data_IF_099618376167
#
_entry.id   IF_099618376167
#
_cell.length_a   1.000
_cell.length_b   1.000
_cell.length_c   1.000
_cell.angle_alpha   90.00
_cell.angle_beta   90.00
_cell.angle_gamma   90.00
#
_symmetry.space_group_name_H-M   'P 1'
#
loop_
_entity.id
_entity.type
_entity.pdbx_description
1 polymer ?
#
# COMPACT_ATOMS: atom_id res chain seq x y z
N UNK A 1 -17.41 -24.93 10.02
CA UNK A 1 -18.10 -23.67 9.20
C UNK A 1 -18.91 -24.16 8.04
N UNK A 2 -20.50 -23.71 8.11
CA UNK A 2 -21.34 -24.58 7.07
C UNK A 2 -20.71 -23.95 5.54
N UNK A 3 -20.18 -24.38 4.65
CA UNK A 3 -20.25 -24.16 3.41
C UNK A 3 -20.75 -23.26 2.77
N UNK A 4 -22.55 -23.13 3.04
CA UNK A 4 -23.37 -22.07 2.54
C UNK A 4 -23.09 -20.72 3.01
N UNK A 5 -22.56 -20.48 4.18
CA UNK A 5 -22.36 -19.25 5.39
C UNK A 5 -21.32 -18.42 4.56
N UNK A 6 -20.29 -19.08 4.05
CA UNK A 6 -19.38 -18.27 3.04
C UNK A 6 -19.44 -17.77 1.74
N UNK A 7 -20.80 -17.77 1.32
CA UNK A 7 -21.11 -17.96 0.21
C UNK A 7 -22.38 -17.00 0.38
N UNK A 8 -22.78 -16.75 1.51
CA UNK A 8 -23.96 -15.91 1.51
C UNK A 8 -24.07 -14.45 1.03
N UNK A 9 -23.06 -13.79 1.41
CA UNK A 9 -22.27 -12.36 0.73
C UNK A 9 -22.36 -12.25 -0.37
N UNK A 10 -21.46 -13.34 -1.40
CA UNK A 10 -21.26 -13.56 -2.55
C UNK A 10 -22.61 -13.79 -3.53
N UNK A 11 -23.34 -14.55 -3.01
CA UNK A 11 -24.77 -15.02 -3.40
C UNK A 11 -25.93 -13.22 -3.53
N UNK A 12 -25.09 -12.55 -2.66
CA UNK A 12 -26.59 -11.27 -2.41
C UNK A 12 -25.88 -10.29 -3.34
N UNK A 13 -24.60 -10.00 -3.30
CA UNK A 13 -24.23 -9.23 -4.47
C UNK A 13 -23.72 -9.52 -5.93
N UNK A 14 -24.72 -10.67 -6.34
CA UNK A 14 -24.60 -11.17 -7.76
C UNK A 14 -25.13 -10.20 -8.96
N UNK A 15 -26.15 -9.89 -8.32
CA UNK A 15 -27.13 -8.64 -9.03
C UNK A 15 -25.87 -7.69 -9.97
N UNK A 16 -25.19 -7.42 -9.06
CA UNK A 16 -23.49 -6.31 -9.46
C UNK A 16 -23.44 -6.39 -10.72
N UNK A 17 -22.90 -7.60 -11.03
CA UNK A 17 -22.34 -8.19 -12.26
C UNK A 17 -23.68 -8.98 -13.02
N UNK A 18 -24.26 -9.57 -13.01
CA UNK A 18 -25.37 -10.34 -14.15
C UNK A 18 -26.29 -8.94 -14.81
N UNK A 19 -25.84 -7.71 -14.08
CA UNK A 19 -26.94 -6.38 -14.45
C UNK A 19 -26.04 -6.56 -16.04
N UNK A 20 -24.70 -6.76 -16.05
CA UNK A 20 -23.75 -6.20 -17.30
C UNK A 20 -24.20 -7.63 -18.42
N UNK A 21 -25.10 -8.64 -17.58
CA UNK A 21 -24.92 -9.62 -19.10
C UNK A 21 -26.31 -9.19 -19.77
N UNK A 22 -25.65 -10.57 -21.30
CA UNK A 22 -26.79 -9.93 -22.54
C UNK A 22 -28.07 -10.40 -22.13
N UNK A 23 -28.03 -11.86 -21.84
CA UNK A 23 -29.13 -12.25 -21.73
C UNK A 23 -28.97 -13.19 -19.85
N UNK A 24 -30.08 -13.47 -19.77
CA UNK A 24 -30.30 -13.67 -18.02
C UNK A 24 -30.01 -15.37 -17.48
N UNK A 25 -29.71 -16.11 -19.10
CA UNK A 25 -29.21 -17.38 -19.13
C UNK A 25 -27.88 -17.17 -18.77
N UNK A 26 -26.79 -16.19 -18.92
CA UNK A 26 -25.02 -16.09 -19.16
C UNK A 26 -24.70 -15.94 -17.34
N UNK A 27 -24.91 -15.99 -16.82
CA UNK A 27 -24.68 -15.78 -15.36
C UNK A 27 -24.96 -16.99 -14.72
N UNK A 28 -25.74 -18.21 -15.17
CA UNK A 28 -26.23 -19.29 -14.44
C UNK A 28 -24.93 -20.42 -14.99
N UNK A 29 -24.50 -19.87 -16.09
CA UNK A 29 -23.43 -20.80 -17.42
C UNK A 29 -21.79 -20.72 -16.97
N UNK A 30 -21.98 -19.06 -16.22
CA UNK A 30 -20.77 -18.67 -15.86
C UNK A 30 -20.55 -19.59 -14.21
N UNK A 31 -21.64 -19.54 -13.62
CA UNK A 31 -21.16 -20.20 -12.01
C UNK A 31 -21.33 -21.39 -12.27
N UNK A 32 -22.43 -22.25 -12.36
CA UNK A 32 -22.48 -23.73 -12.67
C UNK A 32 -20.97 -24.32 -13.26
N UNK A 33 -20.21 -23.93 -14.18
CA UNK A 33 -19.15 -23.98 -14.70
C UNK A 33 -17.66 -23.81 -13.40
N UNK A 34 -17.45 -22.53 -13.28
CA UNK A 34 -16.43 -21.64 -12.78
C UNK A 34 -16.53 -22.24 -11.22
N UNK A 35 -17.56 -21.91 -10.60
CA UNK A 35 -17.36 -22.42 -8.81
C UNK A 35 -16.99 -23.82 -8.96
N UNK A 36 -17.88 -25.20 -9.49
CA UNK A 36 -17.44 -26.56 -8.88
C UNK A 36 -16.17 -26.77 -9.99
N UNK A 37 -15.62 -25.99 -11.22
CA UNK A 37 -13.77 -26.45 -11.50
C UNK A 37 -12.99 -25.56 -10.71
N UNK A 38 -13.30 -24.27 -10.45
CA UNK A 38 -12.47 -23.83 -9.80
C UNK A 38 -12.47 -24.30 -7.77
N UNK A 39 -13.09 -24.18 -7.30
CA UNK A 39 -12.96 -25.25 -6.33
C UNK A 39 -12.54 -26.52 -6.62
N UNK A 40 -12.78 -27.55 -7.12
CA UNK A 40 -12.26 -28.64 -7.25
C UNK A 40 -10.89 -28.93 -7.57
N UNK A 41 -10.56 -27.85 -8.46
CA UNK A 41 -9.33 -27.87 -8.80
C UNK A 41 -7.95 -27.08 -7.73
N UNK A 42 -9.09 -25.97 -6.88
CA UNK A 42 -7.66 -24.86 -5.91
C UNK A 42 -7.73 -26.34 -4.78
N UNK A 43 -9.07 -26.78 -4.04
CA UNK A 43 -9.24 -27.54 -2.81
C UNK A 43 -8.10 -28.63 -3.34
N UNK A 44 -8.20 -29.29 -4.43
CA UNK A 44 -7.41 -30.73 -4.64
C UNK A 44 -5.90 -30.16 -4.74
N UNK A 45 -5.27 -29.17 -5.24
CA UNK A 45 -3.83 -28.66 -5.04
C UNK A 45 -3.68 -27.84 -3.92
N UNK A 46 -4.69 -27.62 -2.67
CA UNK A 46 -4.73 -27.64 -1.06
C UNK A 46 -4.08 -28.77 0.02
N UNK A 47 -4.91 -29.53 -0.72
CA UNK A 47 -5.09 -31.08 -0.20
C UNK A 47 -3.51 -31.73 -0.19
N UNK A 48 -3.00 -31.86 -1.60
CA UNK A 48 -1.76 -32.24 -2.67
C UNK A 48 -0.80 -31.27 -1.43
N UNK A 49 -0.81 -30.24 -1.13
CA UNK A 49 0.38 -29.54 -0.89
C UNK A 49 0.10 -29.54 0.64
N UNK A 50 -1.05 -29.61 1.17
CA UNK A 50 -1.11 -29.89 2.72
C UNK A 50 -0.64 -31.63 2.94
N UNK A 51 -1.23 -32.26 2.33
CA UNK A 51 -0.74 -33.90 2.47
C UNK A 51 0.76 -34.07 2.39
N UNK A 52 1.54 -33.22 1.38
CA UNK A 52 2.99 -33.14 1.56
C UNK A 52 4.28 -32.76 2.54
N UNK A 53 3.31 -31.53 3.23
CA UNK A 53 3.93 -30.96 4.12
C UNK A 53 4.23 -31.92 5.38
N UNK A 54 3.08 -32.72 5.42
CA UNK A 54 3.38 -34.03 7.10
C UNK A 54 4.62 -34.67 6.22
N UNK A 55 4.65 -34.99 5.23
CA UNK A 55 5.98 -35.81 4.92
C UNK A 55 7.29 -35.23 4.86
N UNK A 56 7.14 -33.97 4.37
CA UNK A 56 8.26 -32.88 4.56
C UNK A 56 8.60 -32.43 5.93
N UNK A 57 7.71 -32.08 6.63
CA UNK A 57 7.65 -31.70 7.85
C UNK A 57 7.69 -32.54 9.51
N UNK A 58 8.19 -33.52 9.30
CA UNK A 58 7.77 -34.78 10.35
C UNK A 58 6.23 -34.83 10.68
N UNK A 59 5.73 -35.36 9.87
CA UNK A 59 4.02 -35.53 10.13
C UNK A 59 2.92 -33.86 10.79
N UNK A 60 3.58 -32.54 10.78
CA UNK A 60 2.88 -31.50 10.55
C UNK A 60 2.55 -31.17 9.72
N UNK A 61 0.77 -31.51 9.47
CA UNK A 61 0.17 -30.73 8.50
C UNK A 61 -0.46 -29.60 8.43
N UNK A 62 0.90 -28.45 7.78
CA UNK A 62 -0.19 -27.00 6.94
C UNK A 62 -0.76 -26.90 6.02
N UNK A 63 -2.40 -26.39 6.48
CA UNK A 63 -3.28 -26.24 5.50
C UNK A 63 -3.09 -24.74 5.54
N UNK A 64 -2.84 -23.71 6.33
CA UNK A 64 -2.37 -22.37 5.55
C UNK A 64 -1.38 -22.19 4.70
N UNK A 65 -1.39 -21.80 3.68
CA UNK A 65 0.08 -21.33 3.01
C UNK A 65 0.83 -20.83 3.19
N UNK A 66 0.38 -19.66 3.61
CA UNK A 66 1.52 -18.41 4.51
C UNK A 66 2.41 -18.78 5.41
N UNK A 67 2.34 -20.04 6.73
CA UNK A 67 2.75 -20.16 7.29
C UNK A 67 3.34 -21.45 6.94
N UNK A 68 3.32 -22.15 5.51
CA UNK A 68 3.72 -23.18 4.84
C UNK A 68 5.48 -22.61 4.08
N UNK A 69 5.00 -21.26 3.41
CA UNK A 69 5.91 -20.79 3.03
C UNK A 69 6.69 -20.14 3.95
N UNK A 70 6.44 -19.61 5.12
CA UNK A 70 7.40 -19.10 5.99
C UNK A 70 8.33 -20.27 6.78
N UNK A 71 7.65 -21.82 6.57
CA UNK A 71 8.50 -22.73 7.36
C UNK A 71 9.49 -23.04 5.85
N UNK A 72 9.05 -22.84 5.31
CA UNK A 72 9.95 -23.16 3.57
C UNK A 72 11.52 -21.77 3.48
N UNK A 73 11.10 -20.45 4.27
CA UNK A 73 11.68 -19.92 4.31
C UNK A 73 13.16 -20.05 5.25
N UNK A 74 12.82 -21.03 6.51
CA UNK A 74 14.13 -21.04 7.33
C UNK A 74 15.10 -22.06 7.04
N UNK A 75 16.22 -21.45 6.54
CA UNK A 75 17.17 -22.37 5.98
C UNK A 75 17.27 -21.81 4.26
N UNK A 76 16.44 -21.16 3.92
CA UNK A 76 16.43 -21.06 2.81
C UNK A 76 17.66 -20.36 1.90
N UNK A 77 18.23 -21.22 0.45
CA UNK A 77 18.54 -20.92 -0.89
C UNK A 77 18.12 -19.45 -1.55
N UNK A 78 19.23 -19.06 -1.91
CA UNK A 78 18.41 -17.99 -3.08
C UNK A 78 17.64 -18.25 -4.09
N UNK A 79 17.91 -19.39 -4.19
CA UNK A 79 17.00 -20.07 -5.38
C UNK A 79 15.35 -20.08 -4.63
N UNK A 80 14.93 -20.82 -3.26
CA UNK A 80 14.22 -21.26 -2.77
C UNK A 80 13.32 -19.69 -2.19
N UNK A 81 14.31 -19.00 -1.53
CA UNK A 81 13.56 -17.36 -1.54
C UNK A 81 13.18 -17.07 -2.82
N UNK A 82 13.58 -16.96 -4.09
CA UNK A 82 13.25 -16.58 -5.00
C UNK A 82 11.68 -17.46 -5.55
N UNK A 83 12.01 -18.46 -5.09
CA UNK A 83 10.26 -19.31 -5.30
C UNK A 83 9.44 -18.49 -4.61
N UNK A 84 9.76 -18.61 -3.20
CA UNK A 84 8.75 -18.05 -1.76
C UNK A 84 8.15 -16.79 -2.41
N UNK A 85 9.07 -15.78 -3.08
CA UNK A 85 8.55 -14.87 -3.44
C UNK A 85 7.85 -14.84 -4.04
N UNK A 86 7.56 -15.75 -5.67
CA UNK A 86 7.21 -15.60 -7.09
C UNK A 86 5.41 -16.18 -5.95
N UNK A 87 5.27 -17.67 -5.52
CA UNK A 87 4.11 -17.77 -4.85
C UNK A 87 3.66 -16.58 -3.74
N UNK A 88 4.32 -16.10 -3.04
CA UNK A 88 3.73 -14.81 -2.21
C UNK A 88 3.17 -13.91 -2.62
N UNK A 89 3.89 -13.38 -4.40
CA UNK A 89 2.80 -12.87 -5.06
C UNK A 89 1.56 -13.09 -5.52
N UNK A 90 1.94 -14.18 -5.93
CA UNK A 90 0.80 -14.89 -6.48
C UNK A 90 -0.72 -14.85 -5.26
N UNK A 91 -0.30 -15.04 -4.18
CA UNK A 91 -1.48 -15.18 -3.38
C UNK A 91 -1.75 -13.45 -2.93
N UNK A 92 -0.65 -13.12 -2.66
CA UNK A 92 -1.09 -11.68 -2.66
C UNK A 92 -1.94 -10.97 -3.62
N UNK A 93 -1.81 -10.71 -4.80
CA UNK A 93 -2.49 -10.97 -6.25
C UNK A 93 -3.94 -11.58 -6.28
N UNK A 94 -3.97 -12.75 -6.06
CA UNK A 94 -5.22 -13.50 -5.81
C UNK A 94 -6.10 -12.48 -4.51
N UNK A 95 -5.74 -12.47 -3.77
CA UNK A 95 -6.28 -11.91 -2.20
C UNK A 95 -6.70 -10.78 -2.45
N UNK A 96 -6.10 -9.37 -3.22
CA UNK A 96 -6.38 -8.23 -3.89
C UNK A 96 -7.74 -8.51 -4.87
N UNK A 97 -7.50 -9.26 -5.68
CA UNK A 97 -8.65 -9.50 -6.87
C UNK A 97 -9.63 -10.33 -6.18
N UNK A 98 -9.59 -11.15 -5.50
CA UNK A 98 -11.05 -11.34 -4.84
C UNK A 98 -11.68 -10.75 -3.60
N UNK A 99 -10.86 -9.46 -3.15
CA UNK A 99 -11.36 -8.99 -2.30
C UNK A 99 -11.73 -7.40 -2.67
N UNK A 100 -11.55 -7.32 -3.83
CA UNK A 100 -12.16 -6.10 -5.05
C UNK A 100 -13.67 -6.61 -5.29
N UNK A 101 -13.50 -7.88 -5.97
CA UNK A 101 -14.54 -8.58 -6.59
C UNK A 101 -15.82 -8.83 -5.37
N UNK A 102 -14.95 -9.46 -4.34
CA UNK A 102 -16.56 -9.99 -3.54
C UNK A 102 -17.17 -8.36 -2.61
N UNK A 103 -16.21 -7.55 -2.48
CA UNK A 103 -16.70 -6.71 -1.32
C UNK A 103 -16.63 -4.75 -1.90
N UNK A 104 -15.27 -4.76 -2.67
CA UNK A 104 -15.31 -3.53 -3.51
C UNK A 104 -16.57 -3.20 -4.22
N UNK A 105 -16.75 -4.35 -5.06
CA UNK A 105 -17.55 -3.73 -6.42
C UNK A 105 -19.03 -3.72 -6.09
N UNK A 106 -19.59 -4.58 -4.88
CA UNK A 106 -20.89 -3.77 -4.11
C UNK A 106 -21.11 -3.23 -3.32
N UNK A 107 -19.98 -2.71 -2.71
CA UNK A 107 -20.07 -1.27 -1.94
C UNK A 107 -19.96 -0.27 -2.93
N UNK A 108 -19.13 0.13 -4.13
CA UNK A 108 -19.45 0.76 -5.17
C UNK A 108 -20.63 1.46 -5.71
N UNK A 109 -21.13 0.18 -5.83
CA UNK A 109 -22.25 0.09 -6.97
C UNK A 109 -23.52 0.70 -5.82
N UNK A 110 -23.42 0.29 -4.28
CA UNK A 110 -24.29 0.79 -3.43
C UNK A 110 -24.25 2.06 -3.45
N UNK A 111 -22.97 2.72 -3.28
CA UNK A 111 -22.66 3.83 -3.26
C UNK A 111 -22.85 5.03 -4.28
N UNK A 112 -23.29 4.34 -5.55
CA UNK A 112 -22.97 5.31 -6.50
C UNK A 112 -24.99 5.34 -6.25
N UNK A 113 -25.67 4.14 -6.11
CA UNK A 113 -27.25 4.50 -6.07
C UNK A 113 -27.22 5.35 -5.02
N UNK A 114 -26.95 5.49 -3.54
CA UNK A 114 -27.21 6.49 -2.68
C UNK A 114 -26.60 7.67 -2.98
N UNK A 115 -25.80 8.01 -3.53
CA UNK A 115 -25.15 9.46 -3.35
C UNK A 115 -24.24 9.80 -4.75
N UNK A 116 -25.30 10.13 -5.74
CA UNK A 116 -24.15 9.41 -7.38
C UNK A 116 -23.48 11.09 -7.36
N UNK A 117 -24.29 12.18 -6.53
CA UNK A 117 -23.27 13.89 -6.75
C UNK A 117 -22.24 13.38 -6.13
N UNK A 118 -22.07 12.78 -5.07
CA UNK A 118 -20.71 12.46 -4.29
C UNK A 118 -19.81 11.48 -5.25
N UNK A 119 -20.05 10.45 -5.64
CA UNK A 119 -19.35 9.76 -6.59
C UNK A 119 -18.53 10.79 -7.55
N UNK A 120 -19.51 11.31 -8.16
CA UNK A 120 -19.01 12.55 -9.21
C UNK A 120 -17.95 13.50 -9.19
N UNK A 121 -17.95 14.22 -7.64
CA UNK A 121 -17.04 14.62 -6.68
C UNK A 121 -15.62 14.21 -6.30
N UNK A 122 -16.06 13.02 -6.37
CA UNK A 122 -14.79 12.07 -5.72
C UNK A 122 -13.99 11.79 -6.62
N UNK A 123 -14.81 11.77 -8.02
CA UNK A 123 -13.93 11.44 -9.99
C UNK A 123 -13.48 12.51 -9.97
N UNK A 124 -14.08 13.91 -9.57
CA UNK A 124 -13.12 14.90 -9.65
C UNK A 124 -11.99 15.25 -8.80
N UNK A 125 -11.80 15.33 -7.81
CA UNK A 125 -11.08 15.25 -6.68
C UNK A 125 -9.90 13.90 -6.81
N UNK A 126 -9.81 12.99 -7.22
CA UNK A 126 -8.88 11.91 -7.87
C UNK A 126 -7.80 12.70 -9.20
N UNK A 127 -8.53 13.26 -9.69
CA UNK A 127 -7.57 14.19 -10.58
C UNK A 127 -6.54 14.82 -10.34
N UNK A 128 -6.94 16.09 -8.94
CA UNK A 128 -6.28 16.93 -8.12
C UNK A 128 -5.20 15.68 -7.52
N UNK A 129 -5.70 14.47 -6.41
CA UNK A 129 -4.70 14.05 -6.14
C UNK A 129 -3.89 12.80 -6.98
N UNK A 130 -4.41 12.67 -8.34
CA UNK A 130 -3.14 11.76 -8.78
C UNK A 130 -1.91 13.06 -9.32
N UNK A 131 -2.65 13.80 -9.89
CA UNK A 131 -1.45 15.51 -10.67
C UNK A 131 -0.52 15.54 -9.27
N UNK A 132 -0.90 15.05 -7.81
CA UNK A 132 0.56 15.34 -6.86
C UNK A 132 0.87 14.41 -6.33
N UNK A 133 0.50 13.11 -6.51
CA UNK A 133 1.45 11.88 -6.56
C UNK A 133 1.91 11.86 -7.41
N UNK A 134 2.05 12.15 -8.71
CA UNK A 134 3.05 11.96 -10.07
C UNK A 134 4.29 12.57 -9.64
N UNK A 135 4.54 13.80 -9.19
CA UNK A 135 5.53 14.22 -8.52
C UNK A 135 6.22 14.04 -7.50
N UNK A 136 5.64 13.60 -6.48
CA UNK A 136 6.30 13.05 -5.51
C UNK A 136 6.65 11.60 -5.89
N UNK A 137 6.51 10.60 -6.42
CA UNK A 137 6.85 9.67 -7.03
C UNK A 137 8.20 9.58 -7.81
N UNK A 138 7.98 10.49 -8.56
CA UNK A 138 8.91 10.92 -9.23
C UNK A 138 10.18 11.97 -8.79
N UNK A 139 10.34 12.73 -7.71
CA UNK A 139 11.17 13.11 -6.98
C UNK A 139 11.70 12.09 -6.20
N UNK A 140 11.09 11.16 -5.26
CA UNK A 140 11.52 10.53 -4.46
C UNK A 140 12.38 9.22 -4.95
N UNK A 141 11.68 8.37 -6.17
CA UNK A 141 12.59 7.16 -7.12
C UNK A 141 13.33 7.66 -8.02
N UNK A 142 12.79 8.35 -8.80
CA UNK A 142 13.76 8.73 -9.91
C UNK A 142 14.50 10.26 -9.55
N UNK A 143 14.32 11.14 -9.62
CA UNK A 143 15.31 12.08 -9.07
C UNK A 143 16.06 11.61 -8.33
N UNK A 144 15.64 12.10 -6.57
CA UNK A 144 16.79 12.10 -5.46
C UNK A 144 17.00 10.94 -5.15
N UNK A 145 16.63 9.14 -6.04
CA UNK A 145 16.76 7.80 -5.86
C UNK A 145 16.80 7.68 -3.73
N UNK A 146 15.95 7.91 -3.61
CA UNK A 146 15.70 7.60 -1.98
C UNK A 146 16.72 8.80 -0.78
N UNK A 147 17.20 9.73 -1.72
CA UNK A 147 18.60 10.63 -0.75
C UNK A 147 17.32 12.04 -0.40
N UNK A 148 16.73 12.00 0.80
CA UNK A 148 16.67 13.05 1.76
C UNK A 148 17.56 13.34 2.62
N UNK A 149 17.63 14.98 2.78
CA UNK A 149 18.70 15.43 3.69
C UNK A 149 17.29 16.02 4.69
N UNK A 150 17.35 15.23 5.78
CA UNK A 150 16.43 15.55 6.90
C UNK A 150 16.74 16.83 7.53
N UNK A 151 17.52 17.29 8.11
CA UNK A 151 17.65 18.71 8.84
C UNK A 151 17.35 19.87 7.58
N UNK A 152 17.49 19.60 6.26
CA UNK A 152 17.00 20.75 5.51
C UNK A 152 15.75 20.40 5.20
N UNK A 153 14.70 19.78 5.66
CA UNK A 153 13.63 19.74 5.87
C UNK A 153 13.00 20.83 6.70
N UNK A 154 13.42 20.72 7.44
CA UNK A 154 13.16 21.59 8.70
C UNK A 154 13.98 22.77 8.91
N UNK A 155 14.54 22.98 8.21
CA UNK A 155 14.63 24.55 8.27
C UNK A 155 14.61 25.17 6.85
N UNK A 156 14.44 26.51 6.76
CA UNK A 156 14.08 27.83 5.99
C UNK A 156 14.70 28.60 5.17
N UNK A 157 16.29 28.46 5.95
CA UNK A 157 17.35 29.13 5.91
C UNK A 157 17.52 29.44 3.79
N UNK A 158 18.02 30.77 3.80
CA UNK A 158 18.72 31.07 2.79
C UNK A 158 20.01 30.15 2.13
N UNK A 159 19.40 29.37 0.97
CA UNK A 159 20.24 28.30 0.52
C UNK A 159 19.69 26.70 1.09
N UNK A 160 18.98 26.56 1.89
CA UNK A 160 18.51 25.27 1.90
C UNK A 160 18.09 24.37 0.75
N UNK A 161 18.51 23.20 0.42
CA UNK A 161 18.01 22.51 -0.79
C UNK A 161 16.27 22.71 -1.37
N UNK A 162 15.81 22.61 -0.06
CA UNK A 162 14.16 22.64 -0.41
C UNK A 162 13.42 24.08 -0.33
N UNK A 163 14.63 25.03 0.08
CA UNK A 163 13.90 26.48 -0.16
C UNK A 163 13.28 26.77 -1.53
N UNK A 164 13.48 26.21 -2.67
CA UNK A 164 13.29 26.79 -3.74
C UNK A 164 13.52 28.27 -3.65
N UNK A 165 12.38 29.10 -4.64
CA UNK A 165 11.87 30.37 -4.93
C UNK A 165 11.18 30.49 -3.88
N UNK A 166 11.20 31.33 -3.10
CA UNK A 166 10.47 31.38 -1.95
C UNK A 166 9.75 30.35 -0.87
N UNK A 167 10.29 29.48 -1.21
CA UNK A 167 9.36 27.86 -0.58
C UNK A 167 8.45 27.28 -1.81
N UNK A 168 8.66 27.67 -2.86
CA UNK A 168 7.78 27.29 -3.80
C UNK A 168 9.10 26.28 -5.04
N UNK A 169 8.52 25.09 -5.15
CA UNK A 169 9.01 25.17 -6.61
C UNK A 169 7.95 24.65 -7.45
N UNK A 170 8.67 25.99 -8.47
CA UNK A 170 7.93 26.06 -9.58
C UNK A 170 7.78 24.56 -10.56
N UNK A 171 9.05 23.72 -10.33
CA UNK A 171 8.47 22.43 -11.44
C UNK A 171 7.43 21.61 -10.92
N UNK A 172 7.11 21.03 -9.42
CA UNK A 172 6.49 20.95 -8.93
C UNK A 172 4.81 21.03 -9.37
N UNK A 173 4.94 22.81 -9.10
CA UNK A 173 3.12 23.41 -9.36
C UNK A 173 3.71 23.34 -11.51
N UNK A 174 4.18 23.40 -12.18
CA UNK A 174 4.37 23.16 -13.60
C UNK A 174 3.85 21.69 -14.13
N UNK A 175 4.42 20.92 -13.29
CA UNK A 175 4.12 19.04 -12.99
C UNK A 175 2.72 18.78 -12.69
N UNK A 176 2.53 19.55 -11.43
CA UNK A 176 0.95 19.53 -11.11
C UNK A 176 -0.29 19.38 -12.00
N UNK A 177 -0.04 20.76 -12.57
CA UNK A 177 -0.48 21.48 -13.55
C UNK A 177 -0.58 20.80 -14.77
N UNK A 178 0.19 19.84 -15.35
CA UNK A 178 -0.09 19.63 -16.06
C UNK A 178 -0.87 17.87 -16.56
N UNK A 179 -0.13 17.68 -14.94
CA UNK A 179 -1.72 16.44 -14.84
C UNK A 179 -3.05 17.21 -14.53
N UNK A 180 -3.40 17.93 -13.94
CA UNK A 180 -4.47 18.29 -14.41
C UNK A 180 -5.38 18.94 -15.72
N UNK A 181 -4.57 19.12 -16.66
CA UNK A 181 -4.69 19.73 -17.82
C UNK A 181 -5.19 18.76 -18.88
N UNK A 182 -4.35 17.49 -18.34
CA UNK A 182 -4.88 16.25 -19.65
C UNK A 182 -6.52 15.84 -19.55
N UNK A 183 -6.57 15.89 -18.04
CA UNK A 183 -7.95 15.72 -17.50
C UNK A 183 -9.14 16.78 -17.56
N UNK A 184 -8.76 17.48 -17.73
CA UNK A 184 -9.99 19.19 -17.40
C UNK A 184 -10.99 19.06 -18.70
N UNK A 185 -10.56 18.33 -19.88
CA UNK A 185 -11.55 18.63 -20.43
C UNK A 185 -12.31 17.33 -20.89
N UNK A 186 -12.05 16.06 -20.25
CA UNK A 186 -12.64 15.25 -20.19
C UNK A 186 -13.92 15.16 -18.73
N UNK A 187 -13.08 16.04 -17.43
CA UNK A 187 -13.89 16.46 -16.50
C UNK A 187 -14.89 17.19 -16.91
N UNK A 188 -14.70 17.82 -17.66
CA UNK A 188 -15.78 18.71 -18.35
C UNK A 188 -16.89 18.47 -18.85
N UNK A 189 -16.78 17.09 -19.60
CA UNK A 189 -17.12 16.04 -20.52
C UNK A 189 -18.25 15.40 -19.06
N UNK A 190 -17.91 14.54 -18.14
CA UNK A 190 -18.25 14.13 -16.65
C UNK A 190 -18.99 15.11 -15.98
N UNK A 191 -19.39 16.63 -16.37
CA UNK A 191 -20.03 17.33 -15.63
C UNK A 191 -21.35 17.98 -16.71
N UNK A 192 -21.10 17.53 -18.01
CA UNK A 192 -22.59 17.81 -18.94
C UNK A 192 -22.39 18.49 -19.77
N UNK A 193 -20.86 18.69 -20.27
CA UNK A 193 -20.81 19.45 -21.28
C UNK A 193 -20.52 18.86 -22.88
N UNK A 194 -20.84 18.68 -23.55
CA UNK A 194 -20.33 18.22 -25.14
C UNK A 194 -18.60 18.17 -25.31
N UNK A 195 -18.25 17.35 -25.17
CA UNK A 195 -16.31 17.36 -25.75
C UNK A 195 -15.95 16.40 -26.31
N UNK A 196 -14.99 16.08 -27.27
CA UNK A 196 -14.44 14.65 -27.78
C UNK A 196 -14.76 13.53 -27.08
N UNK A 197 -14.77 12.34 -27.72
CA UNK A 197 -14.79 11.01 -27.00
C UNK A 197 -13.02 10.25 -26.59
N UNK A 198 -12.25 10.96 -27.16
CA UNK A 198 -10.97 10.78 -26.60
C UNK A 198 -10.85 11.66 -25.55
N UNK A 199 -10.88 12.75 -25.18
CA UNK A 199 -11.15 13.17 -23.52
C UNK A 199 -11.96 12.21 -22.74
N UNK A 200 -13.28 11.64 -22.75
CA UNK A 200 -13.40 11.03 -22.14
C UNK A 200 -12.88 9.80 -21.71
N UNK A 201 -12.42 9.30 -22.85
CA UNK A 201 -11.00 7.99 -22.37
C UNK A 201 -10.03 7.98 -21.17
N UNK A 202 -9.50 9.33 -21.76
CA UNK A 202 -8.66 9.70 -20.74
C UNK A 202 -8.91 10.20 -19.41
N UNK A 203 -10.12 10.87 -19.73
CA UNK A 203 -10.57 10.98 -17.82
C UNK A 203 -11.04 9.40 -17.55
N UNK A 204 -11.73 8.38 -17.97
CA UNK A 204 -12.39 7.48 -17.11
C UNK A 204 -10.72 6.75 -16.85
N UNK A 205 -9.52 7.26 -17.57
CA UNK A 205 -8.28 6.37 -16.49
C UNK A 205 -7.78 8.06 -15.99
N UNK A 206 -8.40 8.69 -15.37
CA UNK A 206 -7.94 9.92 -15.01
C UNK A 206 -6.46 9.60 -13.57
N UNK A 207 -7.04 8.95 -12.99
CA UNK A 207 -5.55 8.35 -11.84
C UNK A 207 -4.53 8.58 -12.65
N UNK A 208 -4.37 7.63 -13.72
CA UNK A 208 -2.98 6.78 -14.07
C UNK A 208 -2.44 8.30 -15.31
N UNK A 209 -3.44 8.47 -15.94
CA UNK A 209 -2.98 9.87 -16.62
C UNK A 209 -2.27 11.13 -15.94
N UNK A 210 -3.39 11.49 -15.01
CA UNK A 210 -2.93 12.46 -14.29
C UNK A 210 -1.25 12.01 -13.26
N UNK A 211 -0.94 10.87 -13.12
CA UNK A 211 0.29 10.58 -12.44
C UNK A 211 0.97 10.72 -13.27
N UNK A 212 1.17 9.72 -14.70
CA UNK A 212 2.52 9.41 -15.64
C UNK A 212 2.43 10.88 -16.16
N UNK A 213 1.78 11.90 -16.46
CA UNK A 213 1.73 13.10 -17.43
C UNK A 213 2.50 13.90 -15.97
N UNK A 214 2.00 14.06 -15.36
CA UNK A 214 2.81 14.94 -14.36
C UNK A 214 3.70 14.30 -13.62
N UNK A 215 4.46 12.89 -13.81
CA UNK A 215 5.55 12.23 -12.86
C UNK A 215 6.45 12.58 -14.37
N UNK A 216 6.09 12.61 -15.86
CA UNK A 216 6.85 12.99 -16.57
C UNK A 216 7.69 14.33 -16.86
N UNK A 217 6.67 15.32 -16.78
CA UNK A 217 6.50 16.94 -16.81
C UNK A 217 7.50 17.26 -15.54
N UNK A 218 7.55 16.29 -14.60
CA UNK A 218 8.58 16.75 -13.18
C UNK A 218 9.92 16.29 -13.89
N UNK A 219 9.80 15.15 -14.55
CA UNK A 219 11.21 14.34 -14.60
C UNK A 219 11.72 15.56 -15.80
N UNK A 220 11.12 15.39 -17.13
CA UNK A 220 11.62 16.61 -17.65
C UNK A 220 12.34 18.11 -17.35
N UNK A 221 11.04 18.36 -16.24
CA UNK A 221 11.69 20.01 -15.80
C UNK A 221 12.67 20.04 -15.04
N UNK A 222 12.69 18.51 -13.80
CA UNK A 222 14.18 18.03 -13.09
C UNK A 222 15.17 17.98 -14.07
N UNK A 223 15.64 17.41 -15.35
CA UNK A 223 16.11 17.53 -16.37
C UNK A 223 16.97 18.27 -16.57
N UNK A 224 16.06 19.54 -17.29
CA UNK A 224 16.67 20.71 -17.68
C UNK A 224 16.80 21.75 -16.37
N UNK A 225 16.05 21.81 -15.91
CA UNK A 225 16.51 22.77 -14.32
C UNK A 225 17.24 22.18 -12.86
N UNK A 226 18.07 21.03 -13.32
CA UNK A 226 18.50 20.53 -12.24
C UNK A 226 18.37 21.12 -10.50
N UNK A 227 17.38 19.82 -9.80
CA UNK A 227 17.42 20.71 -8.53
C UNK A 227 18.64 20.09 -7.10
N UNK A 228 18.44 20.96 -6.22
CA UNK A 228 19.50 20.30 -5.32
C UNK A 228 19.33 19.37 -4.11
N UNK A 229 20.33 18.70 -3.82
CA UNK A 229 20.30 17.27 -2.85
C UNK A 229 19.58 16.52 -3.59
N UNK A 230 20.45 15.91 -4.80
CA UNK A 230 20.24 14.86 -5.54
C UNK A 230 21.64 13.67 -5.24
N UNK A 231 21.02 12.27 -5.39
CA UNK A 231 22.19 11.14 -4.97
C UNK A 231 22.09 10.44 -6.79
N UNK A 232 23.21 9.70 -7.27
CA UNK A 232 23.91 9.06 -8.25
C UNK A 232 23.04 8.33 -7.95
N UNK A 233 23.09 6.95 -7.11
CA UNK A 233 22.95 6.00 -6.55
C UNK A 233 21.82 6.15 -5.61
N UNK A 234 20.95 4.67 -5.50
CA UNK A 234 19.80 4.71 -4.53
C UNK A 234 20.31 5.03 -3.07
N UNK A 235 20.05 5.59 -2.55
CA UNK A 235 20.57 6.26 -1.35
C UNK A 235 19.05 6.66 -0.04
N UNK A 236 18.99 5.57 0.18
CA UNK A 236 18.14 5.25 1.18
C UNK A 236 18.50 5.48 2.45
N UNK A 237 19.17 6.60 3.07
CA UNK A 237 19.55 6.28 4.49
C UNK A 237 19.55 6.03 5.72
N UNK A 238 18.88 4.88 6.40
CA UNK A 238 18.39 5.15 8.08
C UNK A 238 19.54 6.41 8.77
N UNK A 239 18.86 7.69 8.61
CA UNK A 239 19.55 8.50 9.30
C UNK A 239 18.73 8.63 10.58
N UNK A 240 18.68 7.65 11.61
CA UNK A 240 19.14 7.69 13.30
C UNK A 240 18.99 8.95 13.21
N UNK A 241 18.24 9.44 13.82
CA UNK A 241 18.03 11.56 14.17
C UNK A 241 18.79 11.40 15.52
N UNK A 242 20.03 11.33 15.31
CA UNK A 242 21.10 11.21 16.44
C UNK A 242 21.16 12.78 16.94
N UNK A 243 21.12 13.71 16.20
CA UNK A 243 20.65 15.31 16.44
C UNK A 243 19.70 16.33 15.44
N UNK A 244 18.56 16.11 15.90
CA UNK A 244 17.59 16.98 15.92
C UNK A 244 17.89 18.48 16.51
N UNK A 245 18.76 19.36 15.33
CA UNK A 245 18.44 20.79 16.26
C UNK A 245 16.88 21.83 15.36
N UNK A 246 16.29 21.81 16.52
CA UNK A 246 14.93 22.56 16.44
C UNK A 246 15.00 23.62 16.51
N UNK A 247 15.15 25.19 15.94
CA UNK A 247 15.28 26.26 15.98
C UNK A 247 16.75 27.21 16.82
N UNK A 248 17.11 27.57 15.83
CA UNK A 248 18.20 28.63 16.65
C UNK A 248 19.17 28.38 17.64
N UNK A 249 20.02 27.68 17.18
CA UNK A 249 21.37 27.46 17.55
C UNK A 249 21.69 26.75 18.84
N UNK A 250 20.76 25.86 19.41
CA UNK A 250 21.07 25.29 20.50
C UNK A 250 20.95 23.43 19.86
N UNK A 251 22.28 22.65 20.20
CA UNK A 251 22.09 21.32 19.82
C UNK A 251 21.74 20.86 21.31
N UNK A 252 21.37 19.77 21.21
CA UNK A 252 20.72 18.81 22.38
C UNK A 252 20.90 17.58 21.58
N UNK A 253 21.83 17.28 22.81
CA UNK A 253 22.35 15.23 22.96
C UNK A 253 21.22 14.51 23.28
N UNK A 254 20.75 13.68 22.06
CA UNK A 254 20.06 12.56 22.63
C UNK A 254 20.21 11.16 23.39
N UNK A 255 20.84 11.55 24.55
CA UNK A 255 21.15 10.97 25.44
C UNK A 255 20.26 11.30 26.96
N UNK A 256 18.93 10.56 26.50
CA UNK A 256 18.34 9.92 27.59
C UNK A 256 16.88 9.27 27.28
N UNK A 257 17.01 8.27 26.52
CA UNK A 257 16.16 7.26 26.04
C UNK A 257 16.51 5.88 26.42
N UNK A 258 15.80 5.17 27.70
CA UNK A 258 16.63 3.78 28.19
C UNK A 258 16.68 2.89 26.59
N UNK A 259 18.00 2.17 26.49
CA UNK A 259 17.96 1.35 25.48
C UNK A 259 16.93 0.27 25.46
N UNK A 260 16.08 -0.43 24.40
CA UNK A 260 15.47 -1.22 24.81
C UNK A 260 15.91 -3.07 25.04
N UNK A 261 15.93 -3.67 26.16
CA UNK A 261 16.56 -4.64 26.56
C UNK A 261 16.62 -5.80 25.37
N UNK A 262 17.56 -6.17 25.08
CA UNK A 262 18.06 -7.20 23.99
C UNK A 262 17.17 -8.70 24.62
N UNK A 263 16.13 -8.93 23.46
CA UNK A 263 15.68 -10.16 24.02
C UNK A 263 16.69 -11.72 24.29
N UNK A 264 18.00 -11.40 24.55
CA UNK A 264 18.96 -12.64 24.11
C UNK A 264 19.60 -12.96 25.98
N UNK A 265 18.64 -12.89 26.71
CA UNK A 265 18.70 -13.39 27.89
C UNK A 265 17.20 -13.75 29.02
N UNK A 266 16.82 -15.06 27.89
CA UNK A 266 15.68 -15.77 28.69
C UNK A 266 16.54 -16.98 29.52
N UNK A 267 17.33 -16.73 30.42
CA UNK A 267 17.98 -18.01 31.26
C UNK A 267 17.06 -18.18 32.08
N UNK A 268 16.16 -19.39 31.95
CA UNK A 268 15.21 -20.29 32.75
C UNK A 268 16.12 -20.99 33.73
N UNK A 269 16.39 -20.49 34.96
CA UNK A 269 17.00 -20.68 35.99
C UNK A 269 16.96 -20.18 37.22
N UNK A 270 16.20 -20.57 38.26
CA UNK A 270 15.89 -20.38 40.11
C UNK A 270 14.87 -19.10 39.61
N UNK A 271 13.64 -19.90 40.32
CA UNK A 271 12.42 -19.93 40.80
C UNK A 271 13.15 -19.69 42.70
N UNK A 272 13.57 -19.25 42.90
CA UNK A 272 14.02 -18.54 44.38
C UNK A 272 13.30 -17.60 45.15
N UNK A 273 12.24 -17.93 45.76
CA UNK A 273 11.82 -16.98 47.23
C UNK A 273 11.82 -14.85 46.65
N UNK A 274 10.46 -14.32 46.19
CA UNK A 274 10.38 -13.18 47.03
C UNK A 274 9.83 -13.27 48.40
N UNK A 275 10.79 -12.94 49.46
CA UNK A 275 10.23 -12.64 50.73
C UNK A 275 9.70 -11.15 50.61
N UNK A 276 8.18 -11.13 50.89
CA UNK A 276 7.46 -10.30 51.28
C UNK A 276 7.85 -8.78 52.18
N UNK A 277 7.54 -7.98 51.74
CA UNK A 277 8.06 -6.65 52.53
C UNK A 277 6.95 -7.03 53.98
N UNK A 278 8.37 -7.14 55.27
CA UNK A 278 7.57 -6.77 56.37
C UNK A 278 6.56 -5.91 57.17
N UNK A 279 5.53 -6.00 57.61
CA UNK A 279 4.48 -4.99 58.03
C UNK A 279 5.26 -4.19 59.52
N UNK A 280 5.48 -3.39 59.43
CA UNK A 280 6.35 -2.80 60.34
C UNK A 280 5.30 -1.85 61.53
N UNK A 281 4.73 -2.95 62.40
CA UNK A 281 4.02 -2.29 64.07
C UNK A 281 4.98 -1.19 64.82
N UNK A 282 4.47 -0.14 64.70
CA UNK A 282 4.54 0.50 66.08
C UNK A 282 3.39 0.67 66.65
N UNK A 283 3.07 0.13 68.48
CA UNK A 283 2.48 0.74 69.32
C UNK A 283 2.66 1.49 69.80
N UNK A 284 1.71 1.93 70.66
CA UNK A 284 1.45 3.03 71.76
C UNK A 284 1.32 4.52 71.77
N UNK A 285 0.82 5.54 71.58
CA UNK A 285 -0.16 5.81 73.01
C UNK A 285 -1.90 5.83 72.85
#
# INVERSE_FOLDING_TARGET
>A
MSCLGNFATLIVNDPDFSRFARKPKDALWAQLLTIPIGFGVTSFIGIIASSSSAVIFGGEMVWNPLDLLGKFQVGASSAERFGIFVISTGFALAQLGTNISANSVSAGTDLTALLPRFTTYLSAYSIFLSSIAGPMLCEYYIVRKGYLRVKELYTAQEGSAYRFVYGFSWQAYASYIAGILVNIVGFAGAVGRKVPVGAQYIYNVNYFSGIVVSALMYYILTRFFPVPATSSTWSEADQDVDSLSIAYGQEVDAYDVPEPVKADSLNYGTLQERKGPKAGSSAAV
#
